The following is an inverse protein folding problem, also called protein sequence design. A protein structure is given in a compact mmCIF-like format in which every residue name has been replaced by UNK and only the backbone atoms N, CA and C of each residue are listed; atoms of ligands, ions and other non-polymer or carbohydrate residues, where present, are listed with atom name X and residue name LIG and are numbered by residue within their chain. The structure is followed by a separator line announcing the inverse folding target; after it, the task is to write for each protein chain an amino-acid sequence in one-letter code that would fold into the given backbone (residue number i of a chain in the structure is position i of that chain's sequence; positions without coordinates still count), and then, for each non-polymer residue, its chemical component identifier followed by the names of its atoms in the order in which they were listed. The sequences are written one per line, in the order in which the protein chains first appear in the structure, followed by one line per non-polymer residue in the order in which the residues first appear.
data_IF_015042469778
#
_entry.id   IF_015042469778
#
_cell.length_a   1.000
_cell.length_b   1.000
_cell.length_c   1.000
_cell.angle_alpha   90.00
_cell.angle_beta   90.00
_cell.angle_gamma   90.00
#
_symmetry.space_group_name_H-M   'P 1'
#
loop_
_entity.id
_entity.type
_entity.pdbx_description
1 polymer ?
#
# COMPACT_ATOMS: atom_id res chain seq x y z
N UNK A 1 -14.21 8.59 -9.20
CA UNK A 1 -13.31 8.82 -8.18
C UNK A 1 -11.91 8.18 -8.40
N UNK A 2 -11.00 8.38 -8.06
CA UNK A 2 -9.40 7.68 -8.69
C UNK A 2 -9.31 6.73 -7.37
N UNK A 3 -8.32 5.71 -7.60
CA UNK A 3 -7.56 5.22 -6.67
C UNK A 3 -6.71 5.78 -5.84
N UNK A 4 -6.47 5.80 -4.25
CA UNK A 4 -5.55 6.31 -3.49
C UNK A 4 -4.49 5.23 -3.42
N UNK A 5 -3.36 5.49 -2.99
CA UNK A 5 -2.12 4.63 -3.08
C UNK A 5 -1.74 4.66 -1.05
N UNK A 6 -0.64 3.60 -0.95
CA UNK A 6 -0.61 3.23 -0.20
C UNK A 6 1.23 3.50 0.18
N UNK A 7 1.46 4.24 0.66
CA UNK A 7 3.30 4.99 0.86
C UNK A 7 3.25 4.89 2.48
N UNK A 8 5.00 4.26 2.26
CA UNK A 8 6.20 4.74 3.91
C UNK A 8 6.19 6.20 4.37
N UNK A 9 6.25 6.59 5.28
CA UNK A 9 6.98 7.44 5.38
C UNK A 9 8.05 7.79 6.02
N UNK A 10 9.50 7.60 5.42
CA UNK A 10 10.47 7.95 5.50
C UNK A 10 11.31 8.86 6.51
N UNK A 11 11.21 10.47 6.35
CA UNK A 11 11.02 10.92 7.14
C UNK A 11 10.52 12.69 6.50
N UNK A 12 11.17 13.77 7.27
CA UNK A 12 10.92 14.97 6.89
C UNK A 12 12.54 16.15 6.17
N UNK A 13 12.26 16.53 5.53
CA UNK A 13 13.24 17.17 5.43
C UNK A 13 12.73 19.00 4.37
N UNK A 14 13.57 19.68 3.86
CA UNK A 14 13.68 21.02 3.59
C UNK A 14 13.98 20.99 1.98
N UNK A 15 12.61 21.57 1.38
CA UNK A 15 13.28 21.99 -0.17
C UNK A 15 13.24 23.70 -0.27
N UNK A 16 14.47 24.19 -0.86
CA UNK A 16 14.45 25.16 -1.08
C UNK A 16 13.98 25.59 -2.84
N UNK A 17 13.34 26.75 -2.75
CA UNK A 17 12.00 27.11 -3.81
C UNK A 17 13.50 28.37 -4.76
N UNK A 18 12.89 28.77 -6.41
CA UNK A 18 14.02 29.46 -6.68
C UNK A 18 13.74 30.84 -6.11
N UNK A 19 12.79 31.21 -5.58
CA UNK A 19 12.44 32.35 -5.18
C UNK A 19 12.64 32.46 -3.32
N UNK A 20 14.01 31.59 -3.36
CA UNK A 20 14.78 31.50 -1.65
C UNK A 20 13.95 30.79 -0.73
N UNK A 21 12.39 30.28 -0.68
CA UNK A 21 11.25 30.21 0.14
C UNK A 21 12.20 28.84 0.45
N UNK A 22 12.01 28.51 2.34
CA UNK A 22 12.25 27.43 2.43
C UNK A 22 10.98 26.61 2.77
N UNK A 23 10.47 25.52 2.26
CA UNK A 23 9.15 24.53 2.09
C UNK A 23 9.81 23.46 3.12
N UNK A 24 9.41 23.25 4.35
CA UNK A 24 8.83 21.76 5.07
C UNK A 24 8.47 21.17 4.30
N UNK A 25 8.74 19.57 4.16
CA UNK A 25 8.19 18.80 3.15
C UNK A 25 8.47 17.48 3.74
N UNK A 26 7.54 16.49 4.06
CA UNK A 26 7.56 15.12 4.22
C UNK A 26 7.92 13.66 3.25
N UNK A 27 8.73 13.03 3.49
CA UNK A 27 9.39 12.26 2.25
C UNK A 27 8.45 10.84 2.54
N UNK A 28 7.09 10.68 1.61
CA UNK A 28 7.17 9.48 1.69
C UNK A 28 7.77 8.46 0.34
N UNK A 29 7.62 7.36 0.39
CA UNK A 29 8.26 6.08 -0.57
C UNK A 29 7.12 5.23 -0.64
N UNK A 30 6.72 5.22 -2.06
CA UNK A 30 5.90 3.53 -2.66
C UNK A 30 7.16 2.66 -2.55
N UNK A 31 6.59 1.55 -2.30
CA UNK A 31 7.09 0.09 -1.97
C UNK A 31 6.63 -0.54 -3.20
N UNK A 32 6.71 -0.59 -4.27
CA UNK A 32 5.86 -1.33 -5.01
C UNK A 32 4.16 -2.08 -4.92
N UNK A 33 3.94 -1.00 -5.25
CA UNK A 33 2.17 -0.83 -4.51
C UNK A 33 1.51 -1.54 -6.26
N UNK A 34 1.03 -2.78 -5.71
CA UNK A 34 0.01 -3.67 -6.66
C UNK A 34 -0.86 -3.41 -6.29
N UNK A 35 -2.09 -3.99 -7.53
CA UNK A 35 -3.21 -4.16 -7.43
C UNK A 35 -3.37 -5.72 -7.19
N UNK A 36 -4.14 -5.92 -6.15
CA UNK A 36 -4.27 -7.74 -5.42
C UNK A 36 -5.93 -7.94 -5.93
N UNK A 37 -6.34 -7.08 -5.86
CA UNK A 37 -7.79 -7.69 -6.26
C UNK A 37 -8.90 -6.65 -6.70
N UNK A 38 -9.54 -6.75 -7.39
CA UNK A 38 -10.83 -5.89 -7.76
C UNK A 38 -11.80 -6.30 -6.94
N UNK A 39 -12.95 -5.26 -6.68
CA UNK A 39 -14.13 -5.33 -6.19
C UNK A 39 -15.04 -5.08 -6.95
N UNK A 40 -15.89 -5.80 -7.51
CA UNK A 40 -17.34 -5.81 -8.54
C UNK A 40 -18.54 -5.41 -7.97
N UNK A 41 -19.55 -4.52 -8.38
CA UNK A 41 -20.65 -4.15 -8.16
C UNK A 41 -21.60 -6.05 -7.82
N UNK A 42 -21.22 -6.57 -8.77
CA UNK A 42 -22.26 -7.92 -8.76
C UNK A 42 -21.79 -8.71 -7.94
N UNK A 43 -20.30 -8.93 -7.52
CA UNK A 43 -19.73 -9.86 -6.71
C UNK A 43 -19.82 -9.51 -5.07
N UNK A 44 -19.54 -8.13 -5.05
CA UNK A 44 -19.27 -7.74 -4.05
C UNK A 44 -19.91 -6.54 -3.33
N UNK A 45 -21.19 -6.48 -4.32
CA UNK A 45 -22.02 -5.28 -3.81
C UNK A 45 -21.43 -3.78 -4.02
N UNK A 46 -20.19 -3.51 -4.44
CA UNK A 46 -19.43 -2.08 -4.25
C UNK A 46 -18.36 -1.98 -5.62
N UNK A 47 -18.05 -1.33 -5.80
CA UNK A 47 -16.48 -1.22 -6.52
C UNK A 47 -15.04 -0.51 -6.43
N UNK A 48 -14.44 -1.69 -5.77
CA UNK A 48 -13.24 -1.18 -4.92
C UNK A 48 -11.65 -1.64 -6.35
N UNK A 49 -10.42 -1.18 -5.58
CA UNK A 49 -9.43 -2.01 -5.63
C UNK A 49 -8.71 -2.30 -4.36
N UNK A 50 -8.47 -3.40 -4.34
CA UNK A 50 -7.65 -4.11 -3.25
C UNK A 50 -6.27 -3.63 -3.57
N UNK A 51 -5.28 -2.86 -3.20
CA UNK A 51 -3.67 -2.83 -3.03
C UNK A 51 -2.85 -2.96 -2.49
N UNK A 52 -2.15 -3.85 -3.00
CA UNK A 52 -0.39 -3.74 -1.74
C UNK A 52 0.31 -3.80 -1.79
N UNK A 53 1.39 -3.60 -0.72
CA UNK A 53 2.44 -2.60 -0.54
C UNK A 53 3.23 -3.05 0.01
N UNK A 54 4.61 -3.03 -0.14
CA UNK A 54 5.79 -3.56 0.78
C UNK A 54 5.73 -5.19 0.50
N UNK A 55 6.87 -5.94 0.30
CA UNK A 55 6.78 -7.47 0.17
C UNK A 55 7.15 -8.05 1.49
N UNK A 56 6.85 -9.22 1.77
CA UNK A 56 6.64 -10.36 2.81
C UNK A 56 7.01 -11.66 2.57
N UNK A 57 8.24 -12.29 3.25
CA UNK A 57 8.52 -13.40 3.12
C UNK A 57 7.29 -14.42 3.13
N UNK A 58 7.10 -15.09 2.19
CA UNK A 58 6.35 -16.33 2.24
C UNK A 58 5.77 -17.13 3.35
N UNK A 59 6.70 -17.38 4.36
CA UNK A 59 6.37 -18.42 5.34
C UNK A 59 5.46 -16.92 6.94
N UNK A 60 5.84 -15.89 6.67
CA UNK A 60 5.12 -15.21 7.40
C UNK A 60 3.74 -15.09 6.94
N UNK A 61 3.00 -15.22 5.76
CA UNK A 61 1.53 -15.50 5.48
C UNK A 61 0.95 -16.21 5.93
N UNK A 62 -0.51 -16.26 5.97
CA UNK A 62 -1.28 -17.00 6.70
C UNK A 62 -1.81 -17.95 5.06
N UNK A 63 -2.08 -18.61 5.14
CA UNK A 63 -2.51 -19.56 4.08
C UNK A 63 -3.67 -19.24 3.20
N UNK A 64 -4.55 -18.83 3.99
CA UNK A 64 -6.20 -17.71 3.31
C UNK A 64 -5.09 -16.36 2.60
N UNK A 65 -3.91 -15.68 2.92
CA UNK A 65 -3.85 -14.59 2.34
C UNK A 65 -2.70 -14.99 0.95
N UNK A 66 -2.09 -16.03 1.33
CA UNK A 66 -1.32 -16.82 0.48
C UNK A 66 -2.51 -17.29 -0.90
N UNK A 67 -3.39 -17.35 -0.57
CA UNK A 67 -4.47 -18.25 -1.63
C UNK A 67 -4.75 -17.05 -2.31
N UNK A 68 -5.22 -15.61 -1.68
CA UNK A 68 -5.26 -14.44 -2.49
C UNK A 68 -4.54 -13.98 -3.50
N UNK A 69 -3.00 -13.85 -2.98
CA UNK A 69 -1.76 -13.46 -3.53
C UNK A 69 -1.76 -14.48 -5.00
N UNK A 70 -1.98 -15.80 -4.67
CA UNK A 70 -1.74 -16.86 -5.62
C UNK A 70 -2.82 -16.68 -7.03
N UNK A 71 -4.00 -16.39 -6.84
CA UNK A 71 -5.23 -16.18 -7.11
C UNK A 71 -4.69 -14.80 -8.47
N UNK A 72 -4.25 -13.62 -7.94
CA UNK A 72 -3.63 -12.15 -8.04
C UNK A 72 -2.26 -12.37 -9.00
N UNK A 73 -1.76 -14.04 -8.81
CA UNK A 73 0.06 -13.82 -9.61
C UNK A 73 0.89 -13.20 -8.82
N UNK A 74 0.87 -12.09 -7.51
CA UNK A 74 1.33 -11.60 -7.16
C UNK A 74 2.00 -11.94 -5.82
N UNK A 75 3.32 -11.34 -5.42
CA UNK A 75 4.11 -11.34 -5.37
C UNK A 75 3.40 -11.41 -3.08
N UNK A 76 3.77 -12.18 -2.39
CA UNK A 76 2.81 -11.61 -1.09
C UNK A 76 3.32 -10.01 -0.11
N UNK A 77 2.38 -9.53 0.03
CA UNK A 77 2.29 -8.10 0.24
C UNK A 77 2.00 -7.63 1.72
N UNK A 78 2.95 -6.90 2.50
CA UNK A 78 2.98 -6.40 3.70
C UNK A 78 1.25 -6.12 3.97
N UNK A 79 1.60 -4.78 3.73
CA UNK A 79 0.19 -3.68 3.76
C UNK A 79 -0.92 -4.20 2.53
N UNK A 80 -2.31 -4.60 3.32
CA UNK A 80 -3.70 -4.35 2.24
C UNK A 80 -4.20 -3.57 2.71
N UNK A 81 -4.78 -2.64 1.41
CA UNK A 81 -5.69 -1.71 1.63
C UNK A 81 -6.95 -1.63 -0.04
N UNK A 82 -7.73 -1.59 0.78
CA UNK A 82 -9.12 -1.42 -0.09
C UNK A 82 -9.55 0.47 -0.75
N UNK A 83 -9.65 0.76 -1.54
CA UNK A 83 -9.90 2.43 -2.27
C UNK A 83 -11.25 2.05 -2.84
N UNK A 84 -12.58 2.72 -2.73
CA UNK A 84 -13.45 2.82 -3.99
C UNK A 84 -12.91 3.43 -4.44
N UNK A 85 -13.33 3.09 -5.74
CA UNK A 85 -13.28 3.97 -7.00
C UNK A 85 -14.58 3.73 -7.81
N UNK A 86 -14.24 4.79 -8.81
CA UNK A 86 -15.71 5.19 -9.84
C UNK A 86 -15.57 3.90 -10.86
N UNK A 87 -16.57 3.31 -11.13
CA UNK A 87 -16.40 1.76 -12.63
C UNK A 87 -15.88 1.81 -13.19
N UNK A 88 -15.84 3.35 -13.90
CA UNK A 88 -14.70 3.88 -15.22
C UNK A 88 -13.02 3.40 -14.66
N UNK A 89 -13.16 3.50 -13.60
CA UNK A 89 -11.43 3.79 -12.87
C UNK A 89 -10.61 2.42 -12.57
N UNK A 90 -11.26 1.23 -12.64
CA UNK A 90 -10.64 -0.62 -12.39
C UNK A 90 -9.72 -0.17 -12.97
N UNK A 91 -8.56 -0.58 -12.64
CA UNK A 91 -7.33 -1.10 -12.90
C UNK A 91 -6.75 -2.61 -12.76
N UNK A 92 -6.36 -3.35 -13.65
CA UNK A 92 -6.41 -4.79 -13.76
C UNK A 92 -5.57 -5.43 -12.82
N UNK A 93 -5.66 -6.79 -12.38
CA UNK A 93 -4.90 -7.20 -11.07
C UNK A 93 -3.29 -7.65 -11.47
N UNK A 94 -2.42 -7.21 -10.87
CA UNK A 94 -1.02 -7.32 -11.26
C UNK A 94 -0.30 -5.87 -11.50
N UNK A 95 -1.10 -5.18 -11.88
CA UNK A 95 -0.58 -3.84 -11.96
C UNK A 95 -0.47 -2.85 -11.23
N UNK A 96 1.17 -2.26 -11.48
CA UNK A 96 2.01 -1.46 -10.96
C UNK A 96 2.12 -0.15 -10.55
N UNK A 97 1.04 0.13 -9.72
CA UNK A 97 0.98 2.18 -9.66
C UNK A 97 2.37 2.68 -9.05
N UNK A 98 2.72 4.00 -9.72
CA UNK A 98 3.64 4.81 -9.84
C UNK A 98 3.58 6.07 -8.94
N UNK A 99 4.44 6.61 -8.71
CA UNK A 99 4.59 7.74 -7.73
C UNK A 99 3.80 9.20 -8.87
N UNK A 100 4.16 8.62 -10.02
CA UNK A 100 3.46 9.19 -11.47
C UNK A 100 2.03 9.70 -11.01
N UNK A 101 1.32 9.00 -10.17
CA UNK A 101 -0.27 9.22 -9.96
C UNK A 101 -0.65 10.50 -9.36
N UNK A 102 0.19 10.94 -8.47
CA UNK A 102 -0.07 12.28 -7.96
C UNK A 102 0.91 13.97 -8.30
N UNK A 103 0.34 14.27 -9.40
CA UNK A 103 0.84 15.36 -9.73
C UNK A 103 1.59 16.66 -9.11
N UNK A 104 2.83 17.59 -9.00
CA UNK A 104 3.15 18.68 -8.36
C UNK A 104 1.70 19.75 -8.50
N UNK A 105 2.19 20.28 -7.10
CA UNK A 105 0.29 21.59 -6.97
C UNK A 105 -0.69 20.60 -6.20
N UNK A 106 -0.83 19.39 -6.25
CA UNK A 106 -1.88 18.77 -5.78
C UNK A 106 -2.26 18.55 -4.51
N UNK A 107 -3.42 18.67 -3.95
CA UNK A 107 -3.89 18.68 -3.12
C UNK A 107 -4.42 17.08 -2.17
N UNK A 108 -3.89 16.72 -1.46
CA UNK A 108 -3.98 15.41 -0.83
C UNK A 108 -4.81 14.97 0.33
N UNK A 109 -4.85 14.28 0.69
CA UNK A 109 -6.05 13.94 2.15
C UNK A 109 -5.04 12.48 2.56
N UNK A 110 -4.19 12.77 4.12
CA UNK A 110 -3.16 11.63 4.47
C UNK A 110 -4.18 11.32 5.53
N UNK A 111 -4.00 9.86 5.67
CA UNK A 111 -4.70 9.11 6.86
C UNK A 111 -3.50 8.10 7.01
N UNK A 112 -2.84 8.30 8.68
CA UNK A 112 -2.12 7.22 9.17
C UNK A 112 -2.28 7.10 10.87
N UNK A 113 -1.63 6.20 11.30
CA UNK A 113 -1.62 5.91 12.86
C UNK A 113 -0.74 7.22 13.19
N UNK A 114 -1.43 7.85 14.36
CA UNK A 114 -0.72 8.74 15.12
C UNK A 114 0.37 8.00 16.11
N UNK A 115 1.37 8.72 16.82
CA UNK A 115 2.59 8.03 17.80
C UNK A 115 1.91 7.81 18.45
N UNK A 116 2.11 6.50 19.25
CA UNK A 116 1.73 6.51 20.64
C UNK A 116 2.38 7.46 21.86
N UNK A 117 1.24 7.66 22.53
CA UNK A 117 1.99 8.68 23.81
C UNK A 117 1.68 7.74 25.19
N UNK A 118 1.18 6.63 25.34
CA UNK A 118 0.77 5.27 26.29
C UNK A 118 -0.58 6.25 27.31
N UNK A 119 -0.69 6.05 27.90
CA UNK A 119 -2.02 6.75 29.37
C UNK A 119 -1.51 7.80 29.16
N UNK A 120 -2.37 8.80 28.86
CA UNK A 120 -2.44 10.40 29.61
C UNK A 120 -3.26 10.92 29.98
N UNK A 121 -2.70 11.68 31.26
CA UNK A 121 -3.26 12.44 31.85
C UNK A 121 -4.08 13.50 31.34
N UNK A 122 -5.36 14.14 31.95
CA UNK A 122 -6.29 15.27 31.01
C UNK A 122 -5.66 16.61 31.05
N UNK A 123 -4.69 16.82 31.80
CA UNK A 123 -3.73 17.64 30.84
C UNK A 123 -3.23 17.71 29.32
N UNK A 124 -2.40 16.33 29.34
CA UNK A 124 -2.09 16.25 27.91
C UNK A 124 -2.72 15.63 26.94
N UNK A 125 -3.56 14.87 27.36
CA UNK A 125 -4.85 14.18 26.31
C UNK A 125 -5.74 15.33 25.97
N UNK A 126 -6.12 16.61 27.06
CA UNK A 126 -7.11 17.50 26.56
C UNK A 126 -7.26 18.62 26.80
N UNK A 127 -6.00 19.08 27.37
CA UNK A 127 -5.36 20.39 27.83
C UNK A 127 -5.84 21.01 28.74
N UNK A 128 -5.99 20.20 29.97
CA UNK A 128 -6.73 20.96 30.62
C UNK A 128 -5.93 21.19 31.58
N UNK A 129 -6.14 22.39 32.70
CA UNK A 129 -4.92 23.23 32.51
C UNK A 129 -4.56 22.73 34.52
N UNK A 130 -5.51 21.87 35.16
CA UNK A 130 -4.74 21.14 36.25
C UNK A 130 -5.74 22.43 37.54
N UNK A 131 -4.86 22.24 38.61
CA UNK A 131 -5.57 22.92 39.47
C UNK A 131 -4.26 23.94 40.29
N UNK A 132 -4.49 25.24 41.09
CA UNK A 132 -3.61 25.97 41.35
C UNK A 132 -1.94 25.28 42.10
N UNK A 133 -1.56 25.65 41.75
CA UNK A 133 0.39 25.16 42.52
C UNK A 133 0.22 25.58 44.18
N UNK A 134 -0.32 26.40 44.84
CA UNK A 134 -0.73 27.14 46.08
C UNK A 134 -1.92 27.32 46.34
N UNK A 135 -2.37 27.92 47.24
CA UNK A 135 -3.16 28.08 48.25
C UNK A 135 -4.00 26.82 48.53
N UNK A 136 -3.67 26.24 49.57
CA UNK A 136 -3.99 24.98 50.20
C UNK A 136 -4.10 23.71 49.24
N UNK A 137 -4.17 23.54 47.88
CA UNK A 137 -3.84 22.44 47.04
C UNK A 137 -2.55 21.50 47.32
N UNK A 138 -2.44 20.20 47.91
CA UNK A 138 -1.74 19.04 48.39
C UNK A 138 -1.25 18.53 47.06
N UNK A 139 -1.78 17.45 46.85
CA UNK A 139 -1.32 16.81 45.90
C UNK A 139 -2.19 16.32 44.44
N UNK A 140 -3.30 17.08 44.38
CA UNK A 140 -4.51 17.14 43.38
C UNK A 140 -3.47 18.41 42.05
N UNK A 141 -2.37 18.74 41.91
CA UNK A 141 -2.05 19.70 41.10
C UNK A 141 -2.23 19.17 39.47
N UNK A 142 -2.60 17.76 39.19
CA UNK A 142 -2.63 17.62 37.89
C UNK A 142 -4.18 16.85 37.32
N UNK A 143 -4.83 16.91 38.59
CA UNK A 143 -6.80 16.80 38.38
C UNK A 143 -7.31 17.23 37.34
N UNK A 144 -8.58 16.77 36.81
CA UNK A 144 -9.07 17.03 35.64
C UNK A 144 -10.40 17.70 36.35
N UNK A 145 -10.49 17.82 37.72
CA UNK A 145 -11.31 18.98 38.55
C UNK A 145 -12.91 18.16 38.78
N UNK A 146 -13.80 18.42 38.83
CA UNK A 146 -15.10 17.84 38.73
C UNK A 146 -15.24 17.24 38.14
N UNK A 147 -15.75 16.01 37.90
CA UNK A 147 -16.67 14.95 36.66
C UNK A 147 -18.04 15.24 36.41
N UNK A 148 -18.95 16.13 37.49
CA UNK A 148 -20.31 16.07 37.15
C UNK A 148 -21.12 16.39 38.38
N UNK A 149 -22.32 16.98 38.49
CA UNK A 149 -23.03 17.27 39.31
C UNK A 149 -23.39 16.05 40.51
N UNK A 150 -23.87 16.53 41.76
CA UNK A 150 -24.62 15.73 42.57
C UNK A 150 -25.54 14.54 42.84
N UNK A 151 -26.26 14.50 43.57
CA UNK A 151 -27.17 13.41 43.18
C UNK A 151 -28.02 13.68 41.87
N UNK A 152 -28.48 14.92 41.12
CA UNK A 152 -28.68 15.21 40.11
C UNK A 152 -27.60 15.84 38.96
N UNK A 153 -27.63 15.05 38.19
CA UNK A 153 -28.05 13.99 37.49
C UNK A 153 -28.03 12.18 37.61
N UNK A 154 -26.77 12.34 38.92
CA UNK A 154 -26.15 11.18 39.69
C UNK A 154 -25.54 10.56 38.58
N UNK A 155 -25.24 10.58 37.84
CA UNK A 155 -24.26 10.02 36.42
C UNK A 155 -22.68 10.62 36.19
N UNK A 156 -22.05 10.77 35.15
CA UNK A 156 -21.28 11.12 34.44
C UNK A 156 -21.56 11.35 33.28
N UNK A 157 -21.80 12.55 32.55
CA UNK A 157 -22.12 12.52 30.94
C UNK A 157 -21.36 11.62 30.73
N UNK A 158 -21.76 11.40 28.99
CA UNK A 158 -20.95 10.45 27.81
C UNK A 158 -20.30 11.69 27.54
N UNK A 159 -19.12 11.19 26.52
CA UNK A 159 -17.69 12.16 26.30
C UNK A 159 -17.32 12.90 26.91
N UNK A 160 -17.61 12.47 28.48
CA UNK A 160 -16.80 13.74 29.36
C UNK A 160 -15.23 13.29 29.31
N UNK A 161 -14.63 14.48 29.20
CA UNK A 161 -13.23 14.39 29.13
C UNK A 161 -12.24 13.68 30.28
N UNK A 162 -11.27 13.01 30.12
CA UNK A 162 -10.88 12.40 31.21
C UNK A 162 -9.49 11.69 30.69
N UNK A 163 -8.80 11.01 31.70
CA UNK A 163 -7.25 10.27 31.65
C UNK A 163 -7.59 9.44 30.82
N UNK A 164 -6.99 8.96 29.85
CA UNK A 164 -6.84 7.20 29.03
C UNK A 164 -5.80 7.36 27.99
N UNK A 165 -5.94 6.31 27.19
CA UNK A 165 -5.08 5.95 25.62
C UNK A 165 -4.85 7.40 25.13
N UNK A 166 -4.06 7.70 24.79
CA UNK A 166 -3.19 8.95 23.41
C UNK A 166 -2.10 8.26 22.50
N UNK A 167 -3.22 8.73 21.03
CA UNK A 167 -2.34 8.12 19.82
C UNK A 167 -2.32 7.05 19.71
N UNK A 168 -1.64 6.28 18.66
CA UNK A 168 -1.81 4.95 18.33
C UNK A 168 -2.99 5.33 17.64
N UNK A 169 -3.76 5.95 16.62
CA UNK A 169 -5.32 6.27 16.02
C UNK A 169 -5.12 6.29 15.34
N UNK A 170 -5.95 6.50 14.09
CA UNK A 170 -5.96 6.79 12.77
C UNK A 170 -6.61 8.04 12.91
N UNK A 171 -5.67 8.98 12.25
CA UNK A 171 -5.46 10.28 12.24
C UNK A 171 -5.62 10.56 10.54
N UNK A 172 -6.60 11.49 10.30
CA UNK A 172 -6.33 11.80 8.58
C UNK A 172 -6.17 13.63 9.19
N UNK A 173 -5.27 13.67 7.69
CA UNK A 173 -4.53 15.53 7.90
C UNK A 173 -5.12 15.47 6.42
N UNK A 174 -5.94 16.48 6.38
CA UNK A 174 -6.91 16.80 4.68
C UNK A 174 -6.19 18.33 4.13
N UNK A 175 -6.11 18.13 3.05
CA UNK A 175 -5.52 18.93 2.17
C UNK A 175 -4.14 19.90 2.12
N UNK A 176 -3.24 18.41 2.31
CA UNK A 176 -1.75 19.01 2.31
C UNK A 176 -1.60 18.77 0.76
N UNK A 177 -0.45 19.26 -0.05
CA UNK A 177 -0.15 19.93 -1.14
C UNK A 177 1.11 18.95 -1.57
N UNK A 178 1.28 18.08 -2.52
CA UNK A 178 2.38 17.73 -3.04
C UNK A 178 3.23 18.52 -3.76
N UNK A 179 4.58 19.11 -3.32
CA UNK A 179 5.27 19.35 -3.63
C UNK A 179 6.34 19.18 -5.23
N UNK A 180 6.86 17.99 -4.70
CA UNK A 180 7.77 17.74 -5.97
C UNK A 180 7.21 15.60 -5.85
N UNK A 181 7.52 15.08 -7.24
CA UNK A 181 7.38 13.64 -7.19
C UNK A 181 8.63 13.17 -8.07
N UNK A 182 8.79 11.96 -7.11
CA UNK A 182 10.16 11.29 -8.42
C UNK A 182 9.79 9.92 -8.46
N UNK A 183 9.05 9.67 -9.78
CA UNK A 183 8.66 8.31 -10.34
C UNK A 183 9.65 7.54 -9.94
N UNK A 184 11.24 7.70 -10.72
CA UNK A 184 12.24 6.58 -10.34
C UNK A 184 12.52 6.10 -9.12
N UNK A 185 12.50 6.71 -8.48
CA UNK A 185 13.07 6.65 -6.97
C UNK A 185 11.51 6.01 -5.81
N UNK A 186 10.36 6.45 -6.82
CA UNK A 186 8.90 6.48 -6.07
C UNK A 186 8.86 6.80 -4.89
N UNK A 187 9.18 8.15 -4.55
CA UNK A 187 9.03 9.08 -3.77
C UNK A 187 7.94 10.50 -4.06
N UNK A 188 7.56 10.47 -2.69
CA UNK A 188 6.63 11.82 -3.23
C UNK A 188 6.58 12.47 -1.86
N UNK A 189 6.59 13.50 -2.45
CA UNK A 189 7.46 15.02 -1.82
C UNK A 189 6.02 15.83 -0.80
N UNK A 190 5.51 16.17 0.44
CA UNK A 190 4.54 16.61 0.78
C UNK A 190 4.80 17.67 1.60
N UNK A 191 4.15 18.45 1.33
CA UNK A 191 4.34 20.05 2.48
C UNK A 191 3.60 19.64 3.57
N UNK A 192 4.52 20.02 4.40
CA UNK A 192 4.29 20.35 6.19
C UNK A 192 4.06 18.23 6.43
N UNK A 193 3.78 18.33 7.79
CA UNK A 193 3.46 16.82 8.58
C UNK A 193 2.33 16.15 8.30
N UNK A 194 3.26 15.05 8.34
CA UNK A 194 2.08 13.90 7.75
C UNK A 194 2.09 12.70 9.53
N UNK A 195 1.08 12.23 9.40
CA UNK A 195 0.91 11.51 10.88
C UNK A 195 2.08 10.32 11.12
N UNK A 196 1.83 9.81 12.31
CA UNK A 196 2.59 8.97 12.48
C UNK A 196 4.16 8.47 12.37
N UNK A 197 4.44 7.78 13.01
CA UNK A 197 6.53 7.43 13.29
C UNK A 197 6.81 7.35 11.61
N UNK A 198 8.53 7.98 11.81
CA UNK A 198 9.14 6.83 10.86
C UNK A 198 9.21 5.85 10.49
N UNK A 199 8.92 5.37 9.16
CA UNK A 199 9.11 4.04 8.82
C UNK A 199 7.54 3.43 8.98
N UNK A 200 6.49 3.98 9.25
CA UNK A 200 4.87 4.03 9.23
C UNK A 200 4.18 3.92 8.16
N UNK A 201 3.20 3.39 7.68
CA UNK A 201 2.57 3.25 7.03
C UNK A 201 1.23 4.20 6.76
N UNK A 202 0.96 5.02 5.58
CA UNK A 202 0.02 6.13 5.27
C UNK A 202 -0.64 5.95 4.16
N UNK A 203 -1.73 6.05 3.66
CA UNK A 203 -2.93 5.97 2.94
C UNK A 203 -3.02 7.62 2.37
N UNK A 204 -2.63 7.72 1.36
CA UNK A 204 -3.25 8.89 0.29
C UNK A 204 -4.02 8.67 -0.76
N UNK A 205 -4.92 9.97 -0.59
CA UNK A 205 -6.31 10.05 -1.50
C UNK A 205 -6.51 11.74 -2.03
N UNK A 206 -7.08 11.74 -3.48
CA UNK A 206 -7.38 13.07 -3.33
C UNK A 206 -8.41 13.95 -2.32
N UNK A 207 -7.74 14.87 -2.19
CA UNK A 207 -8.25 16.01 -1.31
C UNK A 207 -10.07 16.09 -1.70
N UNK A 208 -10.56 15.81 -0.73
CA UNK A 208 -12.12 15.76 -0.61
C UNK A 208 -12.55 17.20 -0.98
N UNK A 209 -11.58 18.36 -0.01
CA UNK A 209 -12.25 19.74 0.08
C UNK A 209 -12.03 20.55 -1.30
N UNK A 210 -10.71 19.90 -2.01
CA UNK A 210 -10.45 20.79 -3.02
C UNK A 210 -10.40 20.07 -4.44
N UNK A 211 -10.53 21.04 -5.07
CA UNK A 211 -10.74 20.22 -6.61
C UNK A 211 -9.50 19.88 -7.39
N UNK A 212 -9.63 18.74 -8.22
CA UNK A 212 -8.67 18.12 -8.69
C UNK A 212 -8.17 18.99 -9.86
N UNK A 213 -6.57 18.82 -10.02
CA UNK A 213 -6.39 19.80 -11.10
C UNK A 213 -6.83 18.63 -12.39
N UNK A 214 -6.59 19.40 -13.87
CA UNK A 214 -7.08 18.81 -14.95
C UNK A 214 -6.12 17.60 -15.61
N UNK A 215 -4.95 18.06 -15.40
CA UNK A 215 -4.18 16.59 -15.61
C UNK A 215 -3.90 15.79 -15.24
N UNK A 216 -4.74 15.34 -14.58
CA UNK A 216 -4.53 14.04 -13.75
C UNK A 216 -4.26 12.99 -14.32
N UNK A 217 -3.70 11.87 -14.70
CA UNK A 217 -3.28 10.91 -15.18
C UNK A 217 -4.68 10.00 -14.26
N UNK A 218 -5.52 8.97 -15.73
CA UNK A 218 -6.47 8.65 -15.36
C UNK A 218 -6.48 6.94 -16.09
N UNK A 219 -6.91 6.41 -15.38
CA UNK A 219 -7.68 5.99 -14.66
C UNK A 219 -6.22 5.97 -13.36
N UNK A 220 -5.21 5.75 -13.42
CA UNK A 220 -3.46 5.97 -12.68
C UNK A 220 -2.18 6.05 -13.64
N UNK A 221 -1.21 6.69 -12.83
CA UNK A 221 -0.22 6.19 -13.46
C UNK A 221 0.24 4.65 -13.16
N UNK A 222 0.44 3.67 -14.23
CA UNK A 222 0.76 2.50 -14.33
C UNK A 222 2.12 2.33 -14.82
N UNK A 223 2.77 1.68 -14.12
CA UNK A 223 4.10 1.29 -15.06
C UNK A 223 3.67 0.39 -15.89
N UNK A 224 4.28 0.58 -16.93
CA UNK A 224 4.39 -0.66 -17.90
C UNK A 224 5.27 -1.49 -17.95
N UNK A 225 4.58 -3.11 -17.76
CA UNK A 225 6.18 -4.15 -17.53
C UNK A 225 6.82 -3.51 -18.52
N UNK A 226 8.26 -3.45 -17.82
CA UNK A 226 9.06 -3.61 -18.75
C UNK A 226 9.17 -4.91 -19.59
N UNK A 227 8.58 -4.61 -20.79
CA UNK A 227 8.47 -5.67 -21.84
C UNK A 227 10.12 -5.93 -22.42
N UNK A 228 10.87 -7.01 -21.73
CA UNK A 228 12.00 -7.19 -21.99
C UNK A 228 12.05 -7.43 -23.71
N UNK A 229 12.97 -6.30 -24.32
CA UNK A 229 12.76 -5.74 -25.26
C UNK A 229 13.94 -6.83 -26.34
N UNK A 230 14.43 -7.54 -25.10
CA UNK A 230 15.97 -8.27 -26.08
C UNK A 230 15.22 -9.69 -26.16
N UNK A 231 13.78 -10.17 -26.40
CA UNK A 231 13.21 -11.40 -26.95
C UNK A 231 13.09 -11.14 -28.36
N UNK A 232 12.52 -10.18 -28.93
CA UNK A 232 11.98 -10.06 -30.13
C UNK A 232 13.19 -9.59 -31.55
N UNK A 233 14.19 -9.77 -30.86
CA UNK A 233 15.40 -9.26 -31.80
C UNK A 233 16.27 -10.71 -32.54
N UNK A 234 15.38 -11.71 -32.20
CA UNK A 234 15.95 -13.19 -32.91
C UNK A 234 15.24 -14.13 -33.59
N UNK A 235 13.79 -13.48 -34.62
CA UNK A 235 12.86 -14.07 -34.99
C UNK A 235 12.64 -13.55 -36.61
N UNK A 236 13.44 -12.70 -37.33
CA UNK A 236 13.29 -12.50 -38.30
C UNK A 236 14.20 -13.04 -39.34
N UNK A 237 13.97 -13.40 -40.30
CA UNK A 237 14.91 -13.90 -41.41
C UNK A 237 15.17 -15.13 -41.29
N UNK A 238 14.27 -16.64 -41.83
CA UNK A 238 14.93 -17.06 -42.59
C UNK A 238 13.30 -17.27 -43.91
N UNK A 239 14.30 -16.42 -44.67
CA UNK A 239 13.53 -16.44 -45.91
C UNK A 239 13.64 -17.85 -46.81
N UNK A 240 12.55 -18.66 -47.42
CA UNK A 240 12.25 -19.98 -47.84
C UNK A 240 12.93 -19.48 -49.22
N UNK A 241 13.69 -20.94 -49.69
CA UNK A 241 13.74 -20.94 -50.57
C UNK A 241 13.61 -22.71 -51.05
N UNK A 242 12.89 -22.30 -52.28
CA UNK A 242 12.31 -24.25 -52.47
C UNK A 242 13.68 -25.04 -53.05
N UNK A 243 13.66 -26.00 -52.23
CA UNK A 243 14.38 -27.29 -52.89
C UNK A 243 13.43 -28.21 -53.46
N UNK A 244 13.45 -28.45 -54.81
CA UNK A 244 12.87 -29.74 -55.23
C UNK A 244 13.20 -31.04 -54.73
N UNK A 245 12.15 -31.68 -55.36
CA UNK A 245 11.82 -33.28 -54.70
C UNK A 245 12.72 -34.28 -55.94
N UNK A 246 13.63 -34.98 -55.06
CA UNK A 246 13.79 -36.00 -56.13
C UNK A 246 13.87 -37.58 -55.26
N UNK A 247 12.83 -38.22 -55.55
CA UNK A 247 12.71 -39.70 -55.51
C UNK A 247 14.17 -40.80 -55.56
N UNK A 248 14.16 -41.46 -54.39
CA UNK A 248 14.83 -42.69 -55.32
C UNK A 248 14.72 -44.07 -54.18
N UNK A 249 14.10 -44.58 -54.35
CA UNK A 249 13.62 -45.94 -53.49
C UNK A 249 14.78 -46.83 -53.41
N UNK A 250 14.32 -48.02 -52.20
CA UNK A 250 15.00 -49.54 -52.03
C UNK A 250 15.41 -49.14 -51.07
N UNK A 251 15.51 -50.29 -50.20
CA UNK A 251 15.23 -51.56 -49.82
C UNK A 251 15.24 -51.94 -48.33
N UNK A 252 14.03 -52.71 -47.74
CA UNK A 252 14.09 -53.44 -46.86
C UNK A 252 15.51 -54.33 -46.43
N UNK A 253 15.65 -54.39 -45.12
CA UNK A 253 16.17 -55.85 -44.26
C UNK A 253 15.43 -55.87 -43.07
N UNK A 254 14.81 -56.56 -42.52
CA UNK A 254 14.90 -57.39 -41.31
C UNK A 254 16.22 -57.94 -40.90
N UNK A 255 15.96 -58.11 -39.18
CA UNK A 255 16.34 -59.10 -38.40
C UNK A 255 16.00 -58.98 -37.35
N UNK A 256 15.26 -59.82 -36.57
CA UNK A 256 14.75 -60.32 -35.25
C UNK A 256 15.90 -60.66 -34.11
N UNK A 257 15.51 -60.41 -33.03
CA UNK A 257 15.90 -61.28 -32.25
C UNK A 257 15.84 -60.59 -30.23
N UNK A 258 14.72 -61.34 -30.07
CA UNK A 258 14.48 -62.00 -29.01
C UNK A 258 15.83 -61.62 -27.94
N UNK A 259 15.51 -61.93 -26.36
CA UNK A 259 15.33 -62.34 -25.29
C UNK A 259 15.27 -61.83 -23.98
N UNK A 260 13.94 -62.07 -23.14
CA UNK A 260 14.12 -62.17 -21.82
C UNK A 260 14.85 -62.81 -21.10
N UNK A 261 15.25 -62.42 -20.30
CA UNK A 261 15.40 -63.15 -18.95
C UNK A 261 14.89 -61.99 -17.55
N UNK A 262 13.50 -62.93 -16.63
CA UNK A 262 13.40 -62.72 -15.42
C UNK A 262 14.63 -62.92 -14.58
N UNK A 263 14.94 -62.25 -13.06
CA UNK A 263 14.62 -62.75 -12.30
C UNK A 263 14.70 -62.29 -10.82
N UNK A 264 13.82 -62.00 -10.19
CA UNK A 264 13.86 -62.27 -8.38
C UNK A 264 15.28 -62.07 -7.89
N UNK A 265 14.62 -61.54 -6.44
CA UNK A 265 15.47 -61.21 -5.49
C UNK A 265 14.59 -60.59 -4.39
N UNK A 266 13.86 -61.07 -3.64
CA UNK A 266 13.05 -60.23 -2.00
C UNK A 266 14.61 -60.17 -1.07
N UNK A 267 14.05 -59.69 0.28
CA UNK A 267 13.94 -60.05 1.53
C UNK A 267 15.30 -59.21 1.95
N UNK A 268 14.47 -58.35 3.15
CA UNK A 268 14.56 -58.51 4.39
C UNK A 268 15.45 -57.69 5.31
N UNK A 269 14.45 -56.59 6.03
CA UNK A 269 14.94 -56.59 7.87
C UNK A 269 16.30 -56.16 8.12
N UNK A 270 16.36 -54.98 8.32
CA UNK A 270 16.07 -54.66 10.19
C UNK A 270 15.68 -53.13 10.36
#
# INVERSE_FOLDING_TARGET
MRSGIIAKKIGMTRIFREDGRQVPVTVLKLEKLLVVAQRTLEKDGYVALKLGAGNVKAKNCNKALRGQFSIASVEPKKRLQEFRVSSDNLIDIGQEINAGHYVEGQFVDISGTSIGKGFAGAMKRHNFSGLRASHGVSISHRSHGSTGQCQDPGRVFKGKKMAGHLGDSKVTIQNLQVVKTDVDRGLIMIKGAVPGAKGGWVTLKDAVKKHAPKNLPYPTAVTSPLVDKDKTASSEVIEESPVQVDNAETELKDTSGIKNDADLGAKNES
#
